data_IF_673159413428
#
_entry.id   IF_673159413428
#
_cell.length_a   1.000
_cell.length_b   1.000
_cell.length_c   1.000
_cell.angle_alpha   90.00
_cell.angle_beta   90.00
_cell.angle_gamma   90.00
#
_symmetry.space_group_name_H-M   'P 1'
#
loop_
_entity.id
_entity.type
_entity.pdbx_description
1 polymer ?
#
# COMPACT_ATOMS: atom_id res chain seq x y z
N UNK A 1 57.21 -36.57 12.44
CA UNK A 1 55.44 -36.75 12.59
C UNK A 1 54.75 -35.80 13.50
N UNK A 2 55.43 -36.11 14.74
CA UNK A 2 54.77 -35.61 16.29
C UNK A 2 54.16 -33.99 16.17
N UNK A 3 55.32 -33.54 15.68
CA UNK A 3 55.31 -31.47 15.85
C UNK A 3 54.21 -31.02 14.91
N UNK A 4 53.31 -32.11 13.92
CA UNK A 4 52.59 -31.40 12.89
C UNK A 4 51.30 -31.96 13.62
N UNK A 5 51.30 -32.96 14.39
CA UNK A 5 49.86 -32.84 15.02
C UNK A 5 49.57 -32.38 16.37
N UNK A 6 50.54 -32.15 17.09
CA UNK A 6 50.25 -31.04 18.05
C UNK A 6 49.99 -29.87 17.80
N UNK A 7 50.50 -29.45 16.74
CA UNK A 7 49.84 -27.78 15.89
C UNK A 7 48.68 -27.69 15.70
N UNK A 8 48.36 -28.62 14.87
CA UNK A 8 46.66 -29.19 14.46
C UNK A 8 45.77 -29.80 15.82
N UNK A 9 46.06 -30.14 16.83
CA UNK A 9 45.37 -30.02 18.13
C UNK A 9 45.34 -29.07 18.55
N UNK A 10 45.92 -28.24 18.88
CA UNK A 10 46.53 -26.30 19.51
C UNK A 10 46.12 -26.21 18.33
N UNK A 11 45.39 -25.88 17.52
CA UNK A 11 44.82 -25.00 16.51
C UNK A 11 42.64 -25.56 16.68
N UNK A 12 42.51 -26.33 16.97
CA UNK A 12 41.15 -27.15 17.22
C UNK A 12 41.14 -26.54 18.30
N UNK A 13 41.68 -26.48 19.31
CA UNK A 13 41.45 -26.34 20.79
C UNK A 13 41.47 -24.98 20.85
N UNK A 14 42.25 -23.88 20.16
CA UNK A 14 41.73 -22.72 19.93
C UNK A 14 40.64 -22.22 19.08
N UNK A 15 40.13 -23.17 18.22
CA UNK A 15 38.80 -23.09 17.54
C UNK A 15 37.94 -23.60 18.22
N UNK A 16 37.68 -24.17 19.23
CA UNK A 16 37.01 -24.85 20.31
C UNK A 16 36.68 -23.86 21.57
N UNK A 17 37.44 -23.07 21.83
CA UNK A 17 37.69 -21.93 22.72
C UNK A 17 37.08 -21.13 22.21
N UNK A 18 37.07 -20.70 21.10
CA UNK A 18 36.35 -19.19 20.52
C UNK A 18 35.19 -19.82 20.25
N UNK A 19 34.60 -20.66 19.87
CA UNK A 19 32.84 -21.52 20.54
C UNK A 19 32.75 -21.64 21.20
N UNK A 20 33.07 -21.28 22.82
CA UNK A 20 32.45 -21.36 23.74
C UNK A 20 31.30 -20.01 23.41
N UNK A 21 29.76 -20.42 23.23
CA UNK A 21 28.31 -20.03 23.16
C UNK A 21 28.12 -18.84 23.84
N UNK A 22 28.10 -18.01 23.28
CA UNK A 22 27.93 -16.26 23.28
C UNK A 22 26.10 -17.32 23.89
N UNK A 23 26.26 -17.86 25.44
CA UNK A 23 25.40 -18.10 25.72
C UNK A 23 24.62 -16.56 26.42
N UNK A 24 23.87 -16.24 25.09
CA UNK A 24 23.08 -15.17 25.35
C UNK A 24 21.98 -15.12 26.70
N UNK A 25 22.20 -14.47 27.51
CA UNK A 25 21.38 -15.15 28.96
C UNK A 25 20.17 -13.91 28.73
N UNK A 26 19.40 -14.74 28.90
CA UNK A 26 17.56 -14.63 28.68
C UNK A 26 17.39 -13.56 29.69
N UNK A 27 17.47 -12.05 29.83
CA UNK A 27 17.31 -11.20 30.30
C UNK A 27 15.46 -10.83 30.49
N UNK A 28 15.04 -10.49 31.48
CA UNK A 28 13.73 -10.04 31.88
C UNK A 28 13.58 -8.90 32.18
N UNK A 29 12.73 -7.89 31.79
CA UNK A 29 12.73 -6.48 32.43
C UNK A 29 11.07 -6.66 32.59
N UNK A 30 10.68 -6.06 33.39
CA UNK A 30 9.33 -5.51 34.43
C UNK A 30 9.06 -4.73 33.40
N UNK A 31 7.49 -4.91 33.21
CA UNK A 31 6.86 -3.37 32.98
C UNK A 31 7.06 -2.26 33.86
N UNK A 32 7.14 -2.70 34.86
CA UNK A 32 7.09 -1.27 36.07
C UNK A 32 9.24 -0.64 35.96
N UNK A 33 9.44 -1.11 35.32
CA UNK A 33 11.52 -0.50 34.98
C UNK A 33 11.56 0.15 34.15
N UNK A 34 10.12 -0.10 33.05
CA UNK A 34 10.20 0.55 31.61
C UNK A 34 9.51 1.90 31.69
N UNK A 35 10.45 3.00 31.12
CA UNK A 35 9.61 4.50 31.33
C UNK A 35 8.92 4.54 30.17
N UNK A 36 7.16 4.89 30.07
CA UNK A 36 6.75 5.22 29.20
C UNK A 36 7.06 6.30 28.38
N UNK A 37 6.96 6.01 26.63
CA UNK A 37 7.31 7.41 25.93
C UNK A 37 6.30 7.51 25.03
N UNK A 38 5.88 8.89 24.27
CA UNK A 38 5.29 9.04 24.01
C UNK A 38 6.10 9.22 22.15
N UNK A 39 4.81 8.74 21.55
CA UNK A 39 5.39 8.62 19.96
C UNK A 39 6.09 9.82 19.50
N UNK A 40 7.42 10.19 19.24
CA UNK A 40 7.30 11.54 18.70
C UNK A 40 7.12 11.33 16.49
N UNK A 41 6.78 12.22 16.38
CA UNK A 41 6.40 12.29 14.72
C UNK A 41 6.76 13.18 13.63
N UNK A 42 7.41 12.95 12.60
CA UNK A 42 8.21 14.10 11.50
C UNK A 42 6.98 14.80 11.14
N UNK A 43 6.02 13.81 10.84
CA UNK A 43 4.55 14.57 10.35
C UNK A 43 3.31 13.51 11.31
N UNK A 44 2.75 13.84 12.12
CA UNK A 44 1.68 13.74 12.78
C UNK A 44 0.05 13.68 11.64
N UNK A 45 -0.78 12.43 11.81
CA UNK A 45 -0.18 10.72 12.14
C UNK A 45 0.58 10.37 10.99
N UNK A 46 0.87 11.08 10.00
CA UNK A 46 1.47 10.33 8.70
C UNK A 46 2.75 9.59 9.45
N UNK A 47 4.09 10.12 9.23
CA UNK A 47 5.24 9.86 9.33
C UNK A 47 6.03 9.77 11.51
N UNK A 48 5.85 8.85 11.65
CA UNK A 48 6.65 8.67 12.79
C UNK A 48 7.97 8.68 13.32
N UNK A 49 8.83 8.93 13.78
CA UNK A 49 10.22 9.17 14.35
C UNK A 49 10.36 7.22 14.78
N UNK A 50 11.84 7.31 14.57
CA UNK A 50 12.06 5.81 14.84
C UNK A 50 11.44 5.10 14.63
N UNK A 51 10.49 4.84 13.54
CA UNK A 51 9.85 3.78 12.93
C UNK A 51 9.70 3.54 11.01
N UNK A 52 9.75 2.80 10.70
CA UNK A 52 9.43 2.55 9.19
C UNK A 52 7.90 2.85 8.43
N UNK A 53 7.99 4.07 7.79
CA UNK A 53 6.68 4.21 7.22
C UNK A 53 6.69 4.03 5.48
N UNK A 54 5.43 3.30 5.34
CA UNK A 54 5.49 2.75 3.32
C UNK A 54 4.81 3.74 2.75
N UNK A 55 5.31 4.39 1.67
CA UNK A 55 4.82 5.78 0.52
C UNK A 55 4.47 4.71 -0.80
N UNK A 56 3.20 4.52 -0.77
CA UNK A 56 3.25 3.51 -1.94
C UNK A 56 1.89 4.42 -3.14
N UNK A 57 2.02 3.95 -4.19
CA UNK A 57 1.24 4.86 -5.62
C UNK A 57 1.88 4.18 -6.82
N UNK A 58 0.88 4.60 -7.96
CA UNK A 58 1.47 3.73 -9.06
C UNK A 58 2.67 4.79 -9.84
N UNK A 59 3.50 4.32 -10.73
CA UNK A 59 4.58 5.30 -11.39
C UNK A 59 3.98 6.06 -11.93
N UNK A 60 4.68 7.66 -11.73
CA UNK A 60 4.02 8.91 -12.11
C UNK A 60 2.99 9.37 -11.21
N UNK A 61 2.79 9.10 -9.71
CA UNK A 61 1.84 10.12 -9.07
C UNK A 61 2.30 10.83 -8.27
N UNK A 62 3.62 11.47 -8.82
CA UNK A 62 4.52 12.24 -7.77
C UNK A 62 5.12 11.74 -6.19
N UNK A 63 5.36 10.56 -5.94
CA UNK A 63 5.54 9.91 -4.63
C UNK A 63 7.00 10.70 -4.32
N UNK A 64 7.99 10.80 -5.43
CA UNK A 64 9.24 11.42 -4.93
C UNK A 64 8.94 12.70 -5.03
N UNK A 65 8.18 13.38 -5.62
CA UNK A 65 8.28 15.28 -5.65
C UNK A 65 7.24 15.56 -4.35
N UNK A 66 6.46 14.44 -3.71
CA UNK A 66 5.58 15.20 -2.45
C UNK A 66 7.05 14.65 -1.65
N UNK A 67 7.73 13.32 -1.43
CA UNK A 67 8.97 13.45 -0.08
C UNK A 67 9.66 14.34 -0.45
N UNK A 68 10.17 14.94 -1.52
CA UNK A 68 10.92 15.88 -1.90
C UNK A 68 10.82 17.61 -1.21
N UNK A 69 9.23 17.80 -1.80
CA UNK A 69 8.40 18.92 -1.30
C UNK A 69 8.59 18.61 0.51
N UNK A 70 8.39 17.55 0.97
CA UNK A 70 8.44 17.28 2.99
C UNK A 70 9.47 17.20 3.43
N UNK A 71 11.04 16.78 2.48
CA UNK A 71 12.01 16.91 3.06
C UNK A 71 12.73 18.83 2.67
N UNK A 72 12.26 19.67 2.22
CA UNK A 72 12.51 21.21 1.72
C UNK A 72 11.94 21.63 2.70
N UNK A 73 10.72 21.41 3.37
CA UNK A 73 10.14 21.72 4.58
C UNK A 73 10.98 21.75 5.70
N UNK A 74 11.27 20.13 5.93
CA UNK A 74 11.96 19.32 6.98
C UNK A 74 13.51 20.35 7.52
N UNK A 75 14.13 20.30 6.12
CA UNK A 75 15.40 20.96 5.72
C UNK A 75 15.71 22.46 6.53
N UNK A 76 14.28 23.09 6.58
CA UNK A 76 13.82 24.36 6.61
C UNK A 76 13.48 24.83 8.04
N UNK A 77 13.06 23.38 8.82
CA UNK A 77 11.93 23.67 10.19
C UNK A 77 10.93 24.45 10.24
N UNK A 78 10.59 24.27 8.66
CA UNK A 78 9.11 24.27 8.44
C UNK A 78 7.75 23.29 8.75
N UNK A 79 6.34 23.92 9.30
CA UNK A 79 5.71 23.21 9.25
C UNK A 79 5.19 22.33 8.31
N UNK A 80 5.03 21.23 8.74
CA UNK A 80 4.56 19.85 7.43
C UNK A 80 2.94 20.82 7.19
N UNK A 81 2.15 20.42 6.21
CA UNK A 81 1.60 20.55 5.76
C UNK A 81 0.27 20.05 6.47
N UNK A 82 -0.59 21.10 7.07
CA UNK A 82 -1.57 21.15 7.75
C UNK A 82 -1.80 20.13 9.09
N UNK A 83 -0.10 20.76 9.32
CA UNK A 83 0.27 20.36 11.27
C UNK A 83 -0.49 21.76 11.50
N UNK A 84 -0.51 21.30 13.10
CA UNK A 84 -0.09 22.41 14.18
C UNK A 84 0.60 23.49 14.20
N UNK A 85 0.41 24.67 13.59
CA UNK A 85 1.62 25.58 13.60
C UNK A 85 2.11 25.94 14.99
N UNK A 86 1.99 25.33 16.07
CA UNK A 86 2.55 25.59 17.44
C UNK A 86 4.18 25.31 17.83
N UNK A 87 4.72 24.75 17.02
CA UNK A 87 6.00 24.08 17.50
C UNK A 87 7.11 24.33 16.32
N UNK A 88 7.86 25.21 16.84
CA UNK A 88 9.01 25.79 16.30
C UNK A 88 9.87 24.40 16.05
N UNK A 89 9.88 23.85 15.36
CA UNK A 89 10.69 22.76 14.39
C UNK A 89 12.32 23.09 14.51
N UNK A 90 13.19 22.54 14.37
CA UNK A 90 14.84 22.76 14.08
C UNK A 90 15.03 22.54 12.81
N UNK A 91 15.72 23.02 11.72
CA UNK A 91 16.40 22.47 10.78
C UNK A 91 16.74 20.52 10.74
N UNK A 92 15.97 20.08 9.96
CA UNK A 92 16.27 18.68 9.59
C UNK A 92 17.43 17.97 8.65
N UNK A 93 18.53 17.59 9.40
CA UNK A 93 18.90 16.48 7.90
C UNK A 93 18.13 15.29 7.08
N UNK A 94 18.63 15.26 5.89
CA UNK A 94 17.25 14.41 5.37
C UNK A 94 18.83 13.57 4.49
N UNK A 95 18.60 12.42 4.39
CA UNK A 95 19.02 11.60 3.83
C UNK A 95 18.17 11.10 2.69
N UNK A 96 18.50 11.20 1.16
CA UNK A 96 17.62 10.77 0.22
C UNK A 96 18.57 9.69 -0.67
N UNK A 97 18.05 8.80 -0.57
CA UNK A 97 18.84 7.78 -1.80
C UNK A 97 17.89 7.37 -2.65
N UNK A 98 18.11 7.38 -3.93
CA UNK A 98 17.32 6.73 -5.62
C UNK A 98 18.02 6.07 -6.15
N UNK A 99 17.89 5.17 -7.18
CA UNK A 99 17.96 4.67 -8.03
C UNK A 99 17.22 4.74 -9.52
N UNK A 100 16.51 6.04 -9.52
CA UNK A 100 15.36 5.70 -10.20
C UNK A 100 15.71 7.21 -11.28
N UNK A 101 16.21 7.88 -10.08
CA UNK A 101 16.45 9.78 -10.58
C UNK A 101 17.86 10.03 -10.34
N UNK A 102 18.58 10.57 -11.35
CA UNK A 102 19.91 11.50 -11.18
C UNK A 102 19.81 12.42 -10.16
N UNK A 103 21.01 12.86 -9.29
CA UNK A 103 20.90 13.53 -8.20
C UNK A 103 21.40 14.81 -8.86
N UNK A 104 22.47 14.99 -9.90
CA UNK A 104 22.91 16.18 -9.98
C UNK A 104 21.42 17.26 -11.52
N UNK A 105 20.89 16.40 -12.17
CA UNK A 105 19.76 16.73 -13.02
C UNK A 105 18.38 16.96 -12.35
N UNK A 106 17.93 15.99 -11.31
CA UNK A 106 16.66 15.41 -11.24
C UNK A 106 16.33 15.96 -9.43
N UNK A 107 16.79 15.07 -8.96
CA UNK A 107 16.61 15.25 -7.69
C UNK A 107 17.02 16.64 -6.48
N UNK A 108 17.85 17.20 -7.18
CA UNK A 108 18.72 18.44 -6.15
C UNK A 108 17.98 19.31 -7.36
N UNK A 109 17.78 19.58 -8.39
CA UNK A 109 16.93 20.60 -8.69
C UNK A 109 15.97 20.91 -8.79
N UNK A 110 15.05 20.04 -8.04
CA UNK A 110 13.55 19.57 -7.63
C UNK A 110 13.45 20.13 -6.36
N UNK A 111 14.48 19.44 -5.24
CA UNK A 111 14.61 19.90 -3.93
C UNK A 111 14.94 21.08 -3.45
N UNK A 112 15.29 21.94 -4.92
CA UNK A 112 15.76 23.44 -4.75
C UNK A 112 14.32 24.43 -5.17
N UNK A 113 13.69 23.43 -6.50
CA UNK A 113 12.71 24.20 -6.56
C UNK A 113 11.71 24.29 -5.54
N UNK A 114 11.11 23.37 -4.59
CA UNK A 114 10.64 22.98 -3.21
C UNK A 114 11.54 23.98 -2.37
N UNK A 115 12.31 25.01 -2.59
CA UNK A 115 13.17 25.64 -1.88
C UNK A 115 13.67 24.90 -0.46
N UNK A 116 14.10 23.75 -0.90
CA UNK A 116 15.01 23.13 0.19
C UNK A 116 16.22 23.79 0.66
N UNK A 117 17.14 23.64 1.81
CA UNK A 117 18.14 23.58 2.43
C UNK A 117 19.02 22.56 1.76
N UNK A 118 20.16 23.25 0.44
CA UNK A 118 21.29 22.11 0.01
C UNK A 118 22.19 21.59 0.89
N UNK A 119 22.71 21.95 2.12
CA UNK A 119 23.06 21.49 3.09
C UNK A 119 22.53 20.35 3.88
N UNK A 120 21.26 20.41 4.18
CA UNK A 120 20.57 19.33 4.65
C UNK A 120 19.95 18.02 3.81
N UNK A 121 20.06 18.20 2.62
CA UNK A 121 19.56 16.99 1.62
C UNK A 121 21.18 16.34 1.78
N UNK A 122 21.23 15.35 2.49
CA UNK A 122 22.89 14.37 1.53
C UNK A 122 22.53 12.78 1.24
N UNK A 123 22.87 12.15 0.52
CA UNK A 123 23.10 11.00 -0.41
C UNK A 123 24.54 9.96 0.51
N UNK A 124 24.03 8.81 0.25
CA UNK A 124 25.00 8.37 0.34
C UNK A 124 25.84 7.19 -1.16
N UNK A 125 27.27 7.75 -1.32
CA UNK A 125 28.08 7.42 -2.48
C UNK A 125 28.10 5.73 -2.41
N UNK A 126 27.34 5.45 -3.66
CA UNK A 126 26.98 3.98 -4.43
C UNK A 126 28.33 3.50 -5.03
N UNK A 127 28.97 4.24 -5.67
CA UNK A 127 29.88 3.69 -6.57
C UNK A 127 30.83 3.07 -6.55
N UNK A 128 31.20 2.81 -5.11
CA UNK A 128 31.62 0.81 -4.77
C UNK A 128 30.88 0.19 -4.64
N UNK A 129 29.87 0.37 -3.90
CA UNK A 129 28.63 -0.84 -3.55
C UNK A 129 27.49 -0.52 -3.48
N UNK A 130 26.44 -0.86 -4.11
CA UNK A 130 25.37 -0.92 -4.18
C UNK A 130 24.99 -0.81 -2.48
N UNK A 131 23.67 -0.26 -2.30
CA UNK A 131 23.26 0.08 -0.89
C UNK A 131 21.84 -0.90 -0.56
N UNK A 132 22.04 -1.85 0.30
CA UNK A 132 20.93 -2.72 0.55
C UNK A 132 19.98 -2.48 2.32
N UNK A 133 19.04 -2.84 2.28
CA UNK A 133 17.95 -2.74 3.73
C UNK A 133 19.04 -3.46 4.62
N UNK A 134 20.11 -4.25 4.57
CA UNK A 134 21.02 -4.71 5.33
C UNK A 134 22.50 -3.66 5.52
N UNK A 135 22.49 -2.93 5.03
CA UNK A 135 24.05 -2.53 4.99
C UNK A 135 24.14 -1.36 5.80
N UNK A 136 24.88 -1.85 6.96
CA UNK A 136 25.71 -1.16 8.32
C UNK A 136 25.96 0.19 7.64
N UNK A 137 25.74 0.74 6.06
CA UNK A 137 26.77 2.06 6.11
C UNK A 137 24.78 3.06 6.54
N UNK A 138 23.85 2.48 6.48
CA UNK A 138 22.60 2.96 6.62
C UNK A 138 22.70 3.80 8.05
N UNK A 139 22.62 2.77 8.58
CA UNK A 139 23.04 3.36 10.00
C UNK A 139 24.25 4.61 10.45
N UNK A 140 25.50 4.14 9.98
CA UNK A 140 26.36 4.98 9.65
C UNK A 140 26.23 5.93 9.39
N UNK A 141 25.82 6.42 8.19
CA UNK A 141 25.30 7.40 7.67
C UNK A 141 24.19 8.34 8.86
N UNK A 142 23.18 7.64 9.10
CA UNK A 142 22.45 8.10 9.93
C UNK A 142 23.04 8.62 11.24
N UNK A 143 23.80 8.50 11.99
CA UNK A 143 24.41 8.74 13.53
C UNK A 143 25.73 9.31 12.40
N UNK A 144 26.23 9.83 11.89
CA UNK A 144 27.29 10.64 11.46
C UNK A 144 26.61 11.86 10.86
N UNK A 145 25.41 12.18 10.27
CA UNK A 145 24.93 13.25 9.86
C UNK A 145 23.91 14.01 11.10
N UNK A 146 23.37 12.94 11.90
CA UNK A 146 22.45 13.14 12.82
C UNK A 146 21.09 13.22 11.54
N UNK A 147 21.20 12.92 10.84
CA UNK A 147 19.98 12.77 9.96
C UNK A 147 18.42 12.31 10.62
N UNK A 148 17.19 12.84 10.98
CA UNK A 148 16.33 12.31 11.24
C UNK A 148 15.41 12.38 10.30
N UNK A 149 15.43 12.06 9.07
CA UNK A 149 14.56 11.13 8.10
C UNK A 149 15.56 10.38 6.83
N UNK A 150 15.41 9.57 7.11
CA UNK A 150 15.81 9.03 5.57
C UNK A 150 15.04 8.30 4.23
N UNK A 151 15.07 8.85 3.13
CA UNK A 151 13.87 8.02 1.92
C UNK A 151 14.78 7.35 1.32
N UNK A 152 14.21 5.80 1.03
CA UNK A 152 15.01 4.79 -0.16
C UNK A 152 13.71 4.73 -1.33
N UNK A 153 14.23 5.21 -2.29
CA UNK A 153 13.01 5.22 -4.07
C UNK A 153 13.81 4.75 -4.86
N UNK A 154 13.15 3.28 -5.26
CA UNK A 154 12.39 2.93 -5.15
C UNK A 154 12.45 1.14 -4.05
N UNK A 155 11.71 0.74 -3.12
CA UNK A 155 11.52 -0.24 -2.58
C UNK A 155 12.22 -1.41 -3.35
N UNK A 156 11.95 -1.55 -4.47
CA UNK A 156 12.98 -2.72 -5.82
C UNK A 156 14.27 -2.95 -5.26
N UNK A 157 14.58 -1.46 -5.28
CA UNK A 157 16.08 -1.20 -5.94
C UNK A 157 17.14 -1.27 -4.62
N UNK A 158 16.24 -1.50 -3.17
CA UNK A 158 17.32 -1.51 -1.95
C UNK A 158 16.90 -3.07 -0.81
N UNK A 159 16.09 -3.77 -1.67
CA UNK A 159 15.70 -4.91 -1.08
C UNK A 159 17.55 -6.25 -1.19
N UNK A 160 17.56 -6.09 -2.48
CA UNK A 160 18.98 -7.09 -2.28
C UNK A 160 18.91 -7.44 -3.82
N UNK A 161 19.91 -8.01 -4.29
CA UNK A 161 19.60 -9.06 -5.73
C UNK A 161 19.65 -10.60 -5.20
N UNK A 162 19.10 -11.34 -5.54
CA UNK A 162 18.26 -13.09 -5.12
C UNK A 162 16.84 -12.93 -3.82
N UNK A 163 16.62 -12.12 -3.76
CA UNK A 163 15.11 -11.49 -3.30
C UNK A 163 14.19 -11.52 -3.72
N UNK A 164 13.30 -12.69 -4.18
CA UNK A 164 12.12 -12.88 -4.59
C UNK A 164 11.58 -11.93 -3.40
N UNK A 165 10.12 -11.08 -4.31
CA UNK A 165 9.23 -10.52 -3.44
C UNK A 165 8.27 -11.42 -3.06
N UNK A 166 8.16 -12.42 -3.35
CA UNK A 166 7.10 -13.33 -3.37
C UNK A 166 7.52 -14.49 -2.33
N UNK A 167 9.01 -14.06 -1.66
CA UNK A 167 9.66 -15.04 -0.37
C UNK A 167 9.50 -13.74 0.54
N UNK A 168 7.92 -14.01 1.43
CA UNK A 168 7.50 -13.22 2.83
C UNK A 168 8.73 -13.59 3.77
N UNK A 169 9.36 -14.40 4.14
CA UNK A 169 10.51 -14.80 5.47
C UNK A 169 11.76 -14.07 4.83
N UNK A 170 12.47 -13.66 3.58
CA UNK A 170 13.68 -13.08 3.39
C UNK A 170 13.20 -12.00 3.57
N UNK A 171 12.39 -11.04 3.06
CA UNK A 171 11.60 -10.12 3.28
C UNK A 171 11.49 -9.31 4.43
N UNK A 172 11.11 -9.91 5.10
CA UNK A 172 11.19 -9.46 6.81
C UNK A 172 12.14 -9.47 7.40
N UNK A 173 13.32 -10.30 7.07
CA UNK A 173 14.57 -10.35 7.63
C UNK A 173 15.08 -9.04 7.38
N UNK A 174 15.37 -8.62 6.15
CA UNK A 174 15.89 -7.37 5.43
C UNK A 174 15.52 -6.83 6.05
N UNK A 175 13.94 -6.14 5.98
CA UNK A 175 13.67 -5.11 7.03
C UNK A 175 13.98 -5.12 8.81
N UNK A 176 13.75 -6.46 9.27
CA UNK A 176 14.54 -5.74 10.57
C UNK A 176 15.61 -5.16 10.80
N UNK A 177 16.34 -5.28 10.17
CA UNK A 177 17.57 -4.25 9.60
C UNK A 177 17.15 -2.66 10.09
N UNK A 178 16.50 -2.54 9.36
CA UNK A 178 16.09 -0.81 8.81
C UNK A 178 14.90 -0.75 10.36
N UNK A 179 14.17 -2.04 10.91
CA UNK A 179 13.28 -1.21 12.27
C UNK A 179 14.57 -0.90 13.29
N UNK A 180 15.50 -2.04 13.14
CA UNK A 180 16.50 -1.42 14.45
C UNK A 180 16.96 -0.51 14.36
N UNK A 181 17.45 -0.13 13.10
CA UNK A 181 18.30 1.12 13.09
C UNK A 181 17.21 2.07 13.42
N UNK A 182 16.13 2.31 12.65
CA UNK A 182 15.30 3.16 12.80
C UNK A 182 15.26 3.85 14.46
N UNK A 183 14.24 2.51 14.93
CA UNK A 183 14.28 2.58 16.57
C UNK A 183 15.39 3.04 17.05
N UNK A 184 16.63 2.50 17.18
CA UNK A 184 18.06 2.55 18.06
C UNK A 184 18.77 4.23 17.48
N UNK A 185 18.19 4.79 16.03
CA UNK A 185 18.68 5.83 16.42
C UNK A 185 17.55 7.61 16.09
N UNK A 186 16.32 6.59 16.35
CA UNK A 186 15.21 7.97 16.40
C UNK A 186 14.91 8.31 15.06
N UNK A 187 15.22 7.67 13.88
CA UNK A 187 15.18 8.40 12.26
C UNK A 187 14.42 7.43 11.68
N UNK A 188 13.50 8.62 11.09
CA UNK A 188 11.98 8.26 10.57
C UNK A 188 12.22 8.09 9.26
N UNK A 189 12.01 6.25 8.87
CA UNK A 189 12.67 5.77 7.67
C UNK A 189 11.53 5.92 6.59
N UNK A 190 11.09 5.99 5.34
CA UNK A 190 10.52 6.34 4.32
C UNK A 190 10.81 5.68 3.18
N UNK A 191 10.14 4.51 2.84
CA UNK A 191 10.38 3.61 2.03
C UNK A 191 9.34 4.09 1.01
N UNK A 192 9.83 4.13 -0.58
CA UNK A 192 9.07 4.48 -2.11
C UNK A 192 8.42 3.94 -2.32
N UNK A 193 7.13 2.83 -2.83
CA UNK A 193 7.20 1.76 -3.28
C UNK A 193 5.97 1.78 -4.66
N UNK A 194 6.39 1.08 -5.78
CA UNK A 194 5.38 0.98 -6.69
C UNK A 194 4.18 -0.16 -6.20
N UNK A 195 3.06 0.12 -6.67
CA UNK A 195 1.63 -0.65 -6.39
C UNK A 195 1.62 -1.60 -7.17
N UNK A 196 1.21 -2.50 -6.72
CA UNK A 196 1.16 -4.28 -7.92
C UNK A 196 -0.41 -3.37 -9.19
N UNK A 197 0.22 -4.16 -10.39
CA UNK A 197 -1.48 -3.87 -11.46
C UNK A 197 -2.17 -4.69 -11.05
N UNK A 198 -2.17 -5.75 -10.13
CA UNK A 198 -2.68 -6.94 -9.45
C UNK A 198 -4.29 -6.38 -8.72
N UNK A 199 -5.00 -6.42 -9.08
CA UNK A 199 -6.38 -5.87 -9.01
C UNK A 199 -7.39 -6.63 -7.37
N UNK A 200 -6.07 -6.62 -6.41
CA UNK A 200 -7.14 -6.78 -5.25
C UNK A 200 -7.60 -5.37 -4.92
N UNK A 201 -8.13 -5.27 -4.19
CA UNK A 201 -9.72 -4.38 -3.60
C UNK A 201 -9.19 -3.90 -2.60
N UNK A 202 -8.54 -4.50 -2.08
CA UNK A 202 -8.56 -3.31 -0.03
C UNK A 202 -6.60 -2.88 -0.78
N UNK A 203 -6.58 -1.05 -0.50
CA UNK A 203 -5.46 -0.70 -1.15
C UNK A 203 -4.42 -0.79 0.42
N UNK A 204 -4.30 -1.50 1.06
CA UNK A 204 -3.10 -2.20 1.95
C UNK A 204 -2.67 -3.33 1.35
N UNK A 205 -3.06 -4.13 0.54
CA UNK A 205 -2.63 -5.21 -0.28
C UNK A 205 -1.85 -4.99 -1.64
N UNK A 206 -1.92 -3.74 -2.07
CA UNK A 206 -1.48 -3.74 -3.58
C UNK A 206 0.14 -2.71 -3.57
N UNK A 207 0.93 -2.87 -2.50
CA UNK A 207 2.35 -2.69 -2.31
C UNK A 207 2.61 -4.21 -3.22
N UNK A 208 3.67 -3.98 -4.06
CA UNK A 208 4.30 -4.83 -4.93
C UNK A 208 5.13 -6.18 -3.75
N UNK A 209 4.25 -7.05 -3.68
CA UNK A 209 4.51 -8.45 -2.89
C UNK A 209 4.93 -8.48 -1.86
N UNK A 210 3.91 -8.66 -1.00
CA UNK A 210 4.07 -9.56 0.03
C UNK A 210 2.99 -8.59 1.05
N UNK A 211 2.15 -9.53 1.92
CA UNK A 211 1.21 -9.04 3.19
C UNK A 211 2.66 -8.91 4.36
N UNK A 212 3.80 -9.50 4.04
CA UNK A 212 5.08 -8.90 4.78
C UNK A 212 5.18 -7.64 5.14
N UNK A 213 5.45 -7.02 3.96
CA UNK A 213 6.23 -5.19 3.64
C UNK A 213 4.96 -4.87 5.15
N UNK A 214 3.56 -5.01 4.46
CA UNK A 214 2.34 -4.15 5.06
C UNK A 214 2.47 -4.39 6.59
N UNK A 215 2.69 -6.02 6.69
CA UNK A 215 3.22 -6.22 7.97
C UNK A 215 4.01 -5.65 9.26
N UNK A 216 5.19 -5.25 8.19
CA UNK A 216 6.55 -4.74 9.45
C UNK A 216 6.06 -3.15 9.12
N UNK A 217 5.39 -2.18 8.44
CA UNK A 217 5.21 -0.65 8.48
C UNK A 217 4.20 -0.29 9.12
N UNK A 218 5.01 0.69 10.16
CA UNK A 218 4.12 1.04 11.16
C UNK A 218 2.94 2.39 10.82
N UNK A 219 3.01 2.99 9.46
CA UNK A 219 2.42 3.87 8.40
C UNK A 219 2.84 3.41 7.28
N UNK A 220 1.52 3.26 6.28
CA UNK A 220 1.74 3.09 5.26
C UNK A 220 0.70 4.09 4.58
N UNK A 221 1.40 5.09 3.75
CA UNK A 221 1.13 6.05 2.66
C UNK A 221 0.45 5.88 1.91
N UNK A 222 -0.94 6.32 0.84
CA UNK A 222 -0.65 6.05 -0.57
C UNK A 222 -1.29 7.35 -1.34
N UNK A 223 -0.64 7.38 -2.32
CA UNK A 223 -0.72 8.55 -3.61
C UNK A 223 -1.86 7.59 -4.15
N UNK A 224 -2.83 8.40 -5.01
CA UNK A 224 -3.93 8.19 -6.00
C UNK A 224 -4.24 9.62 -6.69
N UNK A 225 -4.92 9.42 -8.28
CA UNK A 225 -5.46 10.52 -8.92
C UNK A 225 -6.53 10.85 -8.43
N UNK A 226 -6.96 12.01 -8.47
CA UNK A 226 -8.30 12.25 -8.09
C UNK A 226 -9.56 12.42 -9.35
N UNK A 227 -10.43 11.50 -9.48
CA UNK A 227 -11.76 11.69 -10.26
C UNK A 227 -11.38 13.63 -11.58
N UNK A 228 -11.03 14.18 -10.69
CA UNK A 228 -11.27 15.94 -11.11
C UNK A 228 -10.49 15.57 -12.49
N UNK A 229 -11.22 15.32 -14.00
CA UNK A 229 -11.15 15.70 -14.91
C UNK A 229 -10.31 17.41 -15.15
N UNK A 230 -10.62 18.27 -14.68
CA UNK A 230 -10.53 19.46 -14.97
C UNK A 230 -8.80 19.73 -14.61
N UNK A 231 -8.30 19.00 -13.64
CA UNK A 231 -7.51 19.31 -13.03
C UNK A 231 -6.59 17.48 -13.20
N UNK A 232 -5.84 17.32 -14.19
CA UNK A 232 -5.55 15.90 -14.45
C UNK A 232 -4.12 15.91 -13.75
N UNK A 233 -3.19 16.67 -12.63
CA UNK A 233 -2.50 17.03 -11.83
C UNK A 233 -2.53 17.16 -10.63
N UNK A 234 -3.79 16.90 -9.93
CA UNK A 234 -4.49 16.77 -8.84
C UNK A 234 -4.55 15.14 -8.56
N UNK A 235 -3.67 14.81 -7.07
CA UNK A 235 -3.59 13.56 -6.48
C UNK A 235 -4.53 13.87 -5.05
N UNK A 236 -4.40 12.94 -4.08
CA UNK A 236 -4.93 12.63 -3.11
C UNK A 236 -3.99 11.48 -2.13
N UNK A 237 -3.27 12.13 -1.32
CA UNK A 237 -2.57 10.90 -0.18
C UNK A 237 -3.45 11.01 0.76
N UNK A 238 -3.59 8.82 0.73
CA UNK A 238 -4.65 8.24 2.37
C UNK A 238 -3.80 7.77 3.40
N UNK A 239 -4.18 7.54 4.25
CA UNK A 239 -3.58 6.92 5.03
C UNK A 239 -4.14 5.57 5.19
N UNK A 240 -3.40 4.17 4.44
CA UNK A 240 -3.69 3.69 4.67
C UNK A 240 -3.93 2.08 5.84
N UNK A 241 -3.08 2.74 6.58
CA UNK A 241 -2.75 1.59 7.88
C UNK A 241 -2.23 3.24 8.80
N UNK A 242 -2.66 2.91 10.40
CA UNK A 242 -1.56 3.83 11.16
C UNK A 242 -1.78 2.56 12.74
N UNK A 243 -0.33 2.50 12.81
CA UNK A 243 -0.45 1.54 14.55
C UNK A 243 -0.23 2.15 15.83
N UNK A 244 -0.06 3.19 15.52
CA UNK A 244 0.27 4.50 15.98
C UNK A 244 -0.34 5.72 17.14
N UNK A 245 -1.71 5.80 15.93
CA UNK A 245 -2.55 6.75 16.12
C UNK A 245 -3.71 6.15 15.27
N UNK A 246 -5.22 7.09 15.60
CA UNK A 246 -5.93 7.19 15.13
C UNK A 246 -5.12 7.65 12.74
N UNK A 247 -5.72 7.34 11.98
CA UNK A 247 -5.83 7.26 10.77
C UNK A 247 -5.91 8.60 10.52
N UNK A 248 -5.00 9.48 9.97
CA UNK A 248 -4.84 11.04 9.50
C UNK A 248 -5.93 11.15 8.60
N UNK A 249 -6.45 12.38 7.68
CA UNK A 249 -7.49 12.61 6.77
C UNK A 249 -6.24 12.64 5.66
N UNK A 250 -7.30 12.69 4.59
CA UNK A 250 -6.55 12.65 2.92
C UNK A 250 -6.09 13.89 3.20
N UNK A 251 -4.88 14.54 2.40
CA UNK A 251 -4.42 15.39 1.96
C UNK A 251 -4.31 15.38 0.75
N UNK A 252 -4.98 16.53 0.05
CA UNK A 252 -5.03 17.04 -1.45
C UNK A 252 -4.14 18.12 -1.86
N UNK A 253 -3.35 17.76 -3.22
CA UNK A 253 -2.35 18.35 -3.49
C UNK A 253 -1.87 18.38 -4.81
N UNK A 254 -1.49 19.15 -5.43
CA UNK A 254 -1.16 19.14 -6.83
C UNK A 254 -0.03 18.76 -7.20
N UNK A 255 0.35 18.14 -8.61
CA UNK A 255 2.05 17.70 -8.74
C UNK A 255 2.21 18.72 -9.95
N UNK A 256 3.43 19.73 -9.60
CA UNK A 256 3.28 20.99 -10.79
C UNK A 256 4.71 20.47 -11.26
N UNK A 257 5.15 21.46 -11.73
CA UNK A 257 6.57 21.53 -12.44
C UNK A 257 8.07 21.79 -11.75
N UNK A 258 6.82 22.53 -10.82
CA UNK A 258 8.24 23.60 -9.57
C UNK A 258 8.11 22.74 -8.74
N UNK A 259 7.20 21.38 -8.28
CA UNK A 259 7.12 20.98 -7.22
C UNK A 259 5.55 20.43 -6.33
N UNK A 260 5.02 20.74 -5.27
CA UNK A 260 3.75 20.13 -4.93
C UNK A 260 3.61 21.20 -4.29
N UNK A 261 1.96 21.41 -4.85
CA UNK A 261 1.52 22.86 -4.14
C UNK A 261 -0.11 22.27 -3.62
N UNK A 262 0.36 22.30 -1.92
CA UNK A 262 -0.85 21.36 -1.12
C UNK A 262 -2.34 22.09 -1.48
N UNK A 263 -3.33 21.39 -1.35
CA UNK A 263 -4.38 22.48 -1.63
C UNK A 263 -5.39 22.48 -0.37
N UNK A 264 -5.72 20.96 0.26
CA UNK A 264 -6.76 20.64 1.47
C UNK A 264 -6.27 19.67 2.57
N UNK A 265 -7.02 19.45 3.44
CA UNK A 265 -7.08 18.49 3.94
C UNK A 265 -8.10 17.80 4.21
N UNK A 266 -9.00 17.21 3.50
CA UNK A 266 -9.92 16.82 3.66
C UNK A 266 -10.60 14.84 4.25
N UNK A 267 -11.70 14.87 4.77
CA UNK A 267 -11.84 13.70 5.28
C UNK A 267 -12.55 12.70 4.12
N UNK A 268 -11.39 11.54 3.87
CA UNK A 268 -11.47 10.49 2.82
C UNK A 268 -11.20 9.35 3.04
N UNK A 269 -11.64 8.16 3.50
CA UNK A 269 -11.07 6.72 3.86
C UNK A 269 -9.81 6.31 2.37
N UNK A 270 -9.00 5.76 2.85
CA UNK A 270 -8.14 4.86 1.67
C UNK A 270 -9.00 3.71 0.52
N UNK A 271 -9.91 3.51 1.14
CA UNK A 271 -10.93 2.63 0.61
C UNK A 271 -11.69 3.80 -0.69
N UNK A 272 -12.11 4.67 0.10
CA UNK A 272 -12.97 5.86 -0.75
C UNK A 272 -12.01 6.39 -2.08
N UNK A 273 -10.77 6.40 -1.98
CA UNK A 273 -9.89 7.17 -2.73
C UNK A 273 -9.54 6.53 -4.07
N UNK A 274 -9.55 4.86 -3.39
CA UNK A 274 -9.01 3.72 -4.43
C UNK A 274 -10.32 3.29 -5.44
N UNK A 275 -11.55 3.02 -4.64
CA UNK A 275 -12.85 3.20 -5.69
C UNK A 275 -13.65 4.10 -6.33
N UNK A 276 -12.80 5.27 -5.94
CA UNK A 276 -13.33 6.50 -6.96
C UNK A 276 -12.06 6.35 -8.38
N UNK A 277 -11.27 5.57 -8.58
CA UNK A 277 -10.48 5.44 -9.66
C UNK A 277 -10.22 4.06 -10.31
N UNK A 278 -10.66 3.30 -9.22
CA UNK A 278 -10.95 1.48 -9.78
C UNK A 278 -12.06 1.64 -11.03
N UNK A 279 -11.91 1.58 -12.15
CA UNK A 279 -12.59 1.43 -13.31
C UNK A 279 -13.83 0.69 -12.71
N UNK A 280 -15.37 1.06 -12.51
CA UNK A 280 -16.51 0.27 -12.25
C UNK A 280 -16.47 -0.93 -12.66
N UNK A 281 -15.73 -1.58 -12.00
CA UNK A 281 -15.61 -3.38 -12.69
C UNK A 281 -16.68 -4.15 -11.32
N UNK A 282 -17.73 -3.63 -12.04
CA UNK A 282 -18.92 -4.59 -10.76
C UNK A 282 -20.08 -3.90 -11.20
N UNK A 283 -20.19 -2.72 -11.38
CA UNK A 283 -21.31 -2.04 -12.13
C UNK A 283 -21.36 -1.97 -13.47
N UNK A 284 -22.37 -2.56 -13.72
CA UNK A 284 -22.94 -2.47 -14.77
C UNK A 284 -22.27 -1.43 -15.65
N UNK A 285 -21.82 -1.43 -17.06
CA UNK A 285 -21.97 -0.21 -17.35
C UNK A 285 -22.63 0.71 -17.87
N UNK A 286 -23.17 2.02 -17.80
CA UNK A 286 -24.28 2.90 -18.14
C UNK A 286 -25.73 1.91 -19.34
N UNK A 287 -24.34 1.90 -20.39
CA UNK A 287 -24.96 1.18 -20.97
C UNK A 287 -25.90 -0.62 -21.06
N UNK A 288 -25.13 -0.73 -20.17
CA UNK A 288 -25.78 -1.76 -19.67
C UNK A 288 -26.80 -1.85 -18.50
N UNK A 289 -26.56 -0.76 -17.46
CA UNK A 289 -27.79 -0.24 -17.07
C UNK A 289 -28.62 -0.17 -17.73
N UNK A 290 -28.89 0.75 -18.98
CA UNK A 290 -29.33 1.43 -19.17
C UNK A 290 -30.12 -0.17 -20.50
N UNK A 291 -29.25 -1.15 -20.47
CA UNK A 291 -30.26 -1.97 -21.11
C UNK A 291 -31.12 -3.02 -19.96
N UNK A 292 -30.33 -3.21 -19.03
CA UNK A 292 -31.27 -4.17 -17.59
C UNK A 292 -32.34 -3.60 -17.69
N UNK A 293 -32.37 -2.03 -17.53
CA UNK A 293 -33.56 -1.30 -17.24
C UNK A 293 -34.93 -1.41 -18.47
N UNK A 294 -34.15 -1.18 -19.38
CA UNK A 294 -35.16 -1.99 -21.11
C UNK A 294 -35.31 -3.39 -20.92
N UNK A 295 -34.54 -4.25 -20.55
CA UNK A 295 -34.97 -5.92 -20.66
C UNK A 295 -36.14 -5.49 -19.38
N UNK A 296 -36.01 -5.30 -18.39
CA UNK A 296 -37.10 -5.41 -17.41
C UNK A 296 -38.37 -5.00 -17.90
N UNK A 297 -38.42 -3.46 -18.60
CA UNK A 297 -39.22 -3.20 -18.97
C UNK A 297 -40.72 -3.84 -19.90
N UNK A 298 -39.24 -4.46 -21.04
CA UNK A 298 -40.41 -5.45 -21.59
C UNK A 298 -40.40 -6.86 -21.12
N UNK A 299 -40.12 -7.43 -20.17
CA UNK A 299 -40.72 -8.75 -19.24
C UNK A 299 -42.09 -8.13 -18.57
N UNK A 300 -42.46 -6.78 -18.05
CA UNK A 300 -43.86 -6.47 -17.99
C UNK A 300 -44.59 -6.87 -19.05
N UNK A 301 -44.39 -7.04 -19.80
CA UNK A 301 -45.39 -7.71 -21.39
C UNK A 301 -45.49 -9.44 -20.99
N UNK A 302 -44.85 -9.88 -20.35
CA UNK A 302 -44.77 -10.95 -19.85
C UNK A 302 -43.74 -12.01 -20.92
N UNK A 303 -43.80 -13.04 -21.12
CA UNK A 303 -42.60 -14.09 -21.97
C UNK A 303 -42.75 -13.36 -23.30
N UNK A 304 -41.81 -13.10 -23.46
CA UNK A 304 -41.17 -12.87 -25.46
C UNK A 304 -40.37 -13.94 -25.82
N UNK A 305 -40.19 -13.82 -27.49
CA UNK A 305 -39.12 -14.52 -27.95
C UNK A 305 -38.25 -14.26 -27.94
N UNK A 306 -36.64 -14.65 -27.73
CA UNK A 306 -35.40 -14.23 -27.33
C UNK A 306 -35.39 -13.57 -28.81
N UNK A 307 -35.69 -13.96 -29.94
CA UNK A 307 -35.18 -13.08 -31.06
C UNK A 307 -35.83 -11.61 -31.13
N UNK A 308 -37.00 -11.66 -30.83
CA UNK A 308 -37.69 -10.07 -30.68
C UNK A 308 -36.85 -9.70 -29.23
N UNK A 309 -36.61 -9.89 -28.47
CA UNK A 309 -36.08 -9.28 -27.19
C UNK A 309 -34.57 -8.70 -27.71
N UNK A 310 -33.73 -9.57 -28.33
CA UNK A 310 -32.38 -8.98 -29.05
C UNK A 310 -32.79 -8.12 -30.17
N UNK A 311 -33.61 -8.29 -31.08
CA UNK A 311 -34.06 -6.98 -31.94
C UNK A 311 -34.45 -5.86 -31.89
N UNK A 312 -34.85 -5.64 -30.42
CA UNK A 312 -35.43 -4.28 -29.55
C UNK A 312 -34.24 -3.77 -29.02
N UNK A 313 -32.70 -4.68 -28.66
CA UNK A 313 -32.30 -4.07 -28.06
C UNK A 313 -30.87 -3.59 -28.81
N UNK A 314 -30.71 -4.36 -29.84
CA UNK A 314 -29.82 -4.33 -31.26
C UNK A 314 -30.33 -2.49 -31.90
N UNK A 315 -31.79 -2.64 -32.22
CA UNK A 315 -32.52 -1.22 -32.77
C UNK A 315 -31.99 -0.05 -31.98
N UNK A 316 -32.02 -0.08 -30.68
CA UNK A 316 -31.94 0.49 -29.57
C UNK A 316 -30.01 0.80 -29.54
N UNK A 317 -29.31 0.48 -30.23
CA UNK A 317 -27.90 0.13 -30.65
C UNK A 317 -26.66 -0.56 -29.49
N UNK A 318 -27.48 -1.24 -28.37
CA UNK A 318 -26.56 -2.17 -27.67
C UNK A 318 -25.89 -3.24 -28.29
N UNK A 319 -24.44 -3.69 -27.87
CA UNK A 319 -23.96 -4.70 -28.35
C UNK A 319 -24.20 -5.82 -27.58
N UNK A 320 -24.42 -7.43 -28.38
CA UNK A 320 -24.39 -8.57 -28.13
C UNK A 320 -24.09 -8.73 -27.07
N UNK A 321 -22.77 -8.60 -26.94
CA UNK A 321 -21.83 -8.75 -25.06
C UNK A 321 -22.45 -7.88 -24.09
N UNK A 322 -23.29 -6.96 -24.34
CA UNK A 322 -23.93 -6.08 -23.03
C UNK A 322 -25.11 -6.32 -23.23
N UNK A 323 -25.71 -6.96 -24.10
CA UNK A 323 -27.34 -7.40 -24.06
C UNK A 323 -27.19 -8.68 -23.05
N UNK A 324 -26.30 -9.66 -23.64
CA UNK A 324 -25.75 -11.20 -22.67
C UNK A 324 -25.34 -10.93 -21.23
N UNK A 325 -24.75 -9.91 -20.95
CA UNK A 325 -24.47 -9.15 -19.42
C UNK A 325 -26.07 -8.88 -18.70
N UNK A 326 -26.60 -7.89 -19.53
CA UNK A 326 -27.91 -7.29 -19.34
C UNK A 326 -29.14 -8.08 -18.51
N UNK A 327 -28.83 -9.27 -19.53
CA UNK A 327 -29.83 -9.91 -19.37
C UNK A 327 -30.28 -10.97 -18.14
N UNK A 328 -28.20 -11.37 -18.05
CA UNK A 328 -28.39 -11.73 -16.81
C UNK A 328 -28.43 -11.16 -15.23
N UNK A 329 -28.09 -9.88 -15.40
CA UNK A 329 -28.29 -8.51 -14.50
C UNK A 329 -30.04 -8.69 -13.74
N UNK A 330 -30.98 -8.45 -15.51
CA UNK A 330 -32.12 -8.96 -15.63
C UNK A 330 -33.12 -9.81 -14.81
N UNK A 331 -32.26 -10.85 -14.35
CA UNK A 331 -32.50 -12.25 -13.55
C UNK A 331 -33.41 -12.97 -14.66
N UNK A 332 -33.44 -12.65 -16.00
CA UNK A 332 -34.08 -13.20 -17.21
C UNK A 332 -34.00 -14.65 -17.56
N UNK A 333 -34.58 -15.73 -17.50
CA UNK A 333 -34.10 -17.23 -18.01
C UNK A 333 -34.59 -17.40 -19.65
N UNK A 334 -33.87 -18.12 -19.88
CA UNK A 334 -34.33 -18.71 -21.68
C UNK A 334 -35.11 -20.25 -21.14
N UNK A 335 -36.23 -19.83 -21.69
CA UNK A 335 -37.06 -21.26 -21.77
C UNK A 335 -37.38 -21.84 -23.11
N UNK A 336 -37.49 -22.58 -23.43
CA UNK A 336 -37.65 -23.37 -24.89
C UNK A 336 -39.01 -23.83 -24.69
N UNK A 337 -40.18 -23.49 -25.53
CA UNK A 337 -41.38 -23.83 -26.08
C UNK A 337 -41.38 -24.36 -27.46
N UNK A 338 -41.44 -25.58 -27.94
CA UNK A 338 -41.04 -26.52 -29.39
C UNK A 338 -40.05 -26.13 -28.98
N UNK A 339 -40.03 -25.29 -30.94
CA UNK A 339 -39.03 -24.70 -31.21
C UNK A 339 -38.47 -23.39 -31.52
N UNK A 340 -38.91 -22.92 -30.20
CA UNK A 340 -38.93 -21.34 -29.88
C UNK A 340 -38.20 -20.98 -28.55
N UNK A 341 -37.57 -20.23 -28.27
CA UNK A 341 -36.81 -19.53 -27.33
C UNK A 341 -37.59 -18.60 -26.77
N UNK A 342 -38.21 -18.44 -25.56
CA UNK A 342 -38.42 -17.31 -24.54
C UNK A 342 -37.83 -16.56 -23.33
N UNK A 343 -37.92 -15.51 -23.46
CA UNK A 343 -37.09 -14.78 -22.00
C UNK A 343 -38.56 -14.45 -21.12
N UNK A 344 -38.31 -14.73 -19.95
CA UNK A 344 -39.23 -14.65 -19.23
C UNK A 344 -38.68 -14.59 -17.69
N UNK A 345 -38.61 -13.75 -16.90
CA UNK A 345 -38.74 -13.68 -14.91
C UNK A 345 -39.08 -15.23 -14.66
N UNK A 346 -38.18 -15.70 -13.67
CA UNK A 346 -38.51 -16.32 -12.57
C UNK A 346 -39.88 -16.46 -12.07
N UNK A 347 -40.74 -17.44 -12.26
CA UNK A 347 -42.01 -17.82 -11.45
C UNK A 347 -41.31 -17.95 -9.68
N UNK A 348 -41.26 -17.10 -8.70
CA UNK A 348 -41.37 -17.39 -7.20
C UNK A 348 -42.51 -18.16 -7.38
N UNK A 349 -42.18 -19.67 -6.95
CA UNK A 349 -43.36 -20.98 -6.13
C UNK A 349 -43.41 -20.54 -4.93
N UNK A 350 -43.89 -19.71 -4.68
CA UNK A 350 -44.61 -19.88 -3.26
C UNK A 350 -45.50 -21.21 -2.86
N UNK A 351 -44.82 -22.34 -2.68
CA UNK A 351 -45.88 -23.38 -2.32
C UNK A 351 -44.61 -24.37 -1.94
N UNK A 352 -44.19 -24.88 -0.56
CA UNK A 352 -43.59 -25.71 0.20
C UNK A 352 -44.11 -24.91 1.72
N UNK A 353 -45.46 -25.00 2.33
CA UNK A 353 -45.63 -25.73 3.19
C UNK A 353 -46.73 -26.35 2.93
N UNK A 354 -47.03 -27.61 2.66
CA UNK A 354 -47.94 -28.70 3.37
C UNK A 354 -47.53 -30.14 3.38
N UNK A 355 -47.05 -30.80 4.08
CA UNK A 355 -47.21 -32.42 4.60
C UNK A 355 -46.60 -33.62 3.64
N UNK A 356 -45.84 -34.02 4.76
CA UNK A 356 -46.57 -35.40 5.09
C UNK A 356 -45.42 -35.74 6.57
N UNK A 357 -45.35 -35.24 7.76
CA UNK A 357 -46.22 -37.30 8.70
C UNK A 357 -45.47 -38.06 8.50
N UNK A 358 -43.80 -38.49 8.91
CA UNK A 358 -43.88 -39.53 9.30
C UNK A 358 -43.91 -39.28 10.68
N UNK A 359 -44.60 -40.42 11.60
CA UNK A 359 -44.72 -41.02 12.70
C UNK A 359 -43.53 -41.96 13.40
N UNK A 360 -43.13 -41.88 14.11
CA UNK A 360 -42.52 -43.13 14.95
C UNK A 360 -42.43 -42.88 16.46
N UNK A 361 -42.38 -43.86 17.21
CA UNK A 361 -42.88 -43.76 18.72
C UNK A 361 -41.77 -43.50 18.96
N UNK A 362 -41.74 -43.31 21.14
CA UNK A 362 -40.99 -43.27 21.92
C UNK A 362 -39.74 -43.45 22.05
N UNK A 363 -38.70 -43.06 22.70
CA UNK A 363 -38.98 -43.31 24.37
C UNK A 363 -37.54 -42.24 25.14
N UNK A 364 -38.62 -41.58 26.76
CA UNK A 364 -38.11 -41.24 27.84
C UNK A 364 -37.10 -40.49 28.14
N UNK A 365 -37.18 -39.49 28.43
CA UNK A 365 -36.65 -39.12 30.11
C UNK A 365 -35.66 -40.12 30.52
N UNK A 366 -34.09 -39.44 30.95
CA UNK A 366 -33.67 -38.95 32.47
C UNK A 366 -32.68 -38.09 31.83
#
# INVERSE_FOLDING_TARGET
>A
MSAIFIKKEKEVLRQNQTMEEQKTELELVKASEITPKSVEWLWYPYIPFGKVTLLQGDPGDGKSQLMLALSALASKGKPFPFADDEEKREPMTVIYQTTEDDADDTVVPRFIASNGDRDKLLFIRENEKSLTFDDDRIRSAIEKSGARLLILDPLSSYIGDGCSLNAANEMRSKFNHLIAVAKDTGCAIVIIAHMNKMRETSPLYRTSGSIDIAGVARSILAITRTPNKENSNERVMVQVKSNLAPTGSAILFEVGEKGITFIDEIKMTAEQAFSSIAPKLGRPSAECEAATAFILDLMKAGKLTATACEGFLKDRGFKKSTIKKAKKNAGVVSVKEGMIWYWTLPTVDQDKHNITSHTDPDFKTN
#
